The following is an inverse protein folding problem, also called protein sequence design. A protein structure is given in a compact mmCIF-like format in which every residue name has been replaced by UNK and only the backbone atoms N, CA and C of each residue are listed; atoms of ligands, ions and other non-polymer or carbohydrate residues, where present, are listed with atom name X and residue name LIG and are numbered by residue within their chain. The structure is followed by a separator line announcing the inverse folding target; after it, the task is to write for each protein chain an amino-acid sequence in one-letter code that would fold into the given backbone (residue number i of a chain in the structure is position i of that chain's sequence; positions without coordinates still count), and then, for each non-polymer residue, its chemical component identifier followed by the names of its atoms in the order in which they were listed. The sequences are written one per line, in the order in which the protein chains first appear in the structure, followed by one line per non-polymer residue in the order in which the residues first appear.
data_IF_105200486124
#
_entry.id   IF_105200486124
#
_cell.length_a   1.000
_cell.length_b   1.000
_cell.length_c   1.000
_cell.angle_alpha   90.00
_cell.angle_beta   90.00
_cell.angle_gamma   90.00
#
_symmetry.space_group_name_H-M   'P 1'
#
loop_
_entity.id
_entity.type
_entity.pdbx_description
1 polymer ?
#
# COMPACT_ATOMS: atom_id res chain seq x y z
N UNK A 1 -30.55 -2.63 -2.30
CA UNK A 1 -30.51 -2.86 -0.89
C UNK A 1 -29.05 -3.84 -0.79
N UNK A 2 -28.29 -2.79 0.06
CA UNK A 2 -26.63 -3.54 0.39
C UNK A 2 -26.73 -4.83 0.88
N UNK A 3 -26.48 -5.83 0.21
CA UNK A 3 -26.67 -7.42 1.46
C UNK A 3 -25.42 -6.89 2.31
N UNK A 4 -25.59 -7.86 3.58
CA UNK A 4 -24.39 -7.98 4.55
C UNK A 4 -23.26 -8.46 3.91
N UNK A 5 -23.07 -9.41 3.06
CA UNK A 5 -22.15 -9.73 2.26
C UNK A 5 -21.13 -8.67 1.21
N UNK A 6 -21.61 -7.47 0.67
CA UNK A 6 -21.46 -6.75 0.03
C UNK A 6 -20.45 -5.57 0.99
N UNK A 7 -21.57 -5.03 2.37
CA UNK A 7 -20.74 -4.23 3.13
C UNK A 7 -19.60 -5.12 3.87
N UNK A 8 -19.87 -6.42 4.23
CA UNK A 8 -18.74 -7.00 4.35
C UNK A 8 -17.41 -6.81 3.55
N UNK A 9 -17.45 -7.28 2.58
CA UNK A 9 -16.55 -7.00 1.37
C UNK A 9 -16.22 -5.47 1.48
N UNK A 10 -16.70 -4.63 0.89
CA UNK A 10 -16.52 -3.39 1.41
C UNK A 10 -15.77 -3.08 2.69
N UNK A 11 -15.75 -3.20 3.76
CA UNK A 11 -15.22 -2.77 4.75
C UNK A 11 -14.18 -3.71 5.17
N UNK A 12 -13.97 -5.04 4.54
CA UNK A 12 -12.64 -6.15 4.42
C UNK A 12 -11.75 -5.35 3.49
N UNK A 13 -11.98 -4.69 2.13
CA UNK A 13 -11.45 -4.27 1.49
C UNK A 13 -10.71 -2.36 1.84
N UNK A 14 -11.92 -2.13 2.52
CA UNK A 14 -11.48 -0.42 2.97
C UNK A 14 -10.24 -1.04 4.17
N UNK A 15 -10.42 -1.95 4.91
CA UNK A 15 -9.53 -2.61 6.10
C UNK A 15 -8.38 -2.26 5.86
N UNK A 16 -7.78 -2.71 4.25
CA UNK A 16 -6.45 -3.32 3.90
C UNK A 16 -5.65 -2.14 2.94
N UNK A 17 -6.51 -1.41 2.64
CA UNK A 17 -6.25 -0.18 1.57
C UNK A 17 -5.93 1.12 2.43
N UNK A 18 -7.08 1.05 3.95
CA UNK A 18 -6.55 2.07 5.18
C UNK A 18 -5.45 1.46 5.99
N UNK A 19 -5.33 0.27 6.50
CA UNK A 19 -3.89 -0.14 6.64
C UNK A 19 -2.40 0.11 5.87
N UNK A 20 -2.84 -0.14 4.81
CA UNK A 20 -1.46 0.15 3.08
C UNK A 20 -1.33 1.76 3.54
N UNK A 21 -2.39 3.04 3.44
CA UNK A 21 -1.90 4.00 3.47
C UNK A 21 -1.54 4.70 4.68
N UNK A 22 -1.98 3.74 5.85
CA UNK A 22 -1.50 4.72 7.15
C UNK A 22 -0.11 3.91 7.37
N UNK A 23 0.32 2.91 6.72
CA UNK A 23 1.94 2.22 6.81
C UNK A 23 2.51 3.00 6.31
N UNK A 24 2.04 3.65 4.97
CA UNK A 24 2.92 4.11 4.08
C UNK A 24 3.02 5.65 4.51
N UNK A 25 2.61 6.13 5.16
CA UNK A 25 2.58 7.69 6.12
C UNK A 25 3.10 7.56 6.97
N UNK A 26 3.58 6.45 7.81
CA UNK A 26 4.50 6.68 9.00
C UNK A 26 5.93 6.10 8.23
N UNK A 27 5.92 5.17 7.36
CA UNK A 27 7.36 5.34 6.73
C UNK A 27 7.50 6.91 6.23
N UNK A 28 6.67 7.37 5.26
CA UNK A 28 6.94 8.50 4.94
C UNK A 28 7.58 9.85 5.59
N UNK A 29 6.59 10.00 6.86
CA UNK A 29 6.83 10.85 7.67
C UNK A 29 8.67 10.47 8.42
N UNK A 30 8.61 9.34 9.01
CA UNK A 30 10.08 8.65 9.46
C UNK A 30 11.42 9.25 7.92
N UNK A 31 10.86 9.02 6.97
CA UNK A 31 11.73 9.56 6.26
C UNK A 31 12.14 10.99 5.95
N UNK A 32 10.99 11.99 6.29
CA UNK A 32 11.12 13.15 6.20
C UNK A 32 11.73 13.50 7.81
N UNK A 33 12.00 13.26 8.71
CA UNK A 33 12.17 13.41 10.04
C UNK A 33 13.76 12.77 9.84
N UNK A 34 14.18 11.67 8.87
CA UNK A 34 15.64 11.34 8.38
C UNK A 34 16.30 12.55 7.39
N UNK A 35 15.60 13.32 6.87
CA UNK A 35 15.97 14.22 5.87
C UNK A 35 15.87 13.76 4.64
N UNK A 36 15.13 12.58 4.33
CA UNK A 36 14.99 11.82 2.91
C UNK A 36 14.19 12.69 2.37
N UNK A 37 14.25 12.76 0.63
CA UNK A 37 13.05 13.14 0.06
C UNK A 37 12.23 12.17 -0.51
N UNK A 38 12.55 10.91 -0.40
CA UNK A 38 11.96 9.33 -1.10
C UNK A 38 12.18 8.50 -0.05
N UNK A 39 11.00 7.56 0.21
CA UNK A 39 10.86 6.49 0.71
C UNK A 39 10.24 5.36 -0.25
N UNK A 40 11.13 4.28 -0.11
CA UNK A 40 11.03 2.96 -0.81
C UNK A 40 10.45 1.78 0.54
N UNK A 41 9.15 1.38 0.45
CA UNK A 41 8.45 0.30 1.65
C UNK A 41 8.07 -0.90 0.66
N UNK A 42 8.51 -1.88 1.01
CA UNK A 42 9.02 -3.00 0.59
C UNK A 42 8.64 -4.33 1.58
N UNK A 43 8.06 -5.39 1.36
CA UNK A 43 7.48 -6.78 2.31
C UNK A 43 8.63 -6.99 3.61
N UNK A 44 10.05 -6.36 3.41
CA UNK A 44 11.34 -5.73 4.26
C UNK A 44 11.55 -5.44 5.16
N UNK A 45 9.95 -3.62 4.73
CA UNK A 45 10.68 -2.87 5.61
C UNK A 45 9.91 -2.65 6.85
N UNK A 46 9.94 -2.32 7.92
CA UNK A 46 9.85 -2.23 8.97
C UNK A 46 9.29 -1.05 9.69
N UNK A 47 7.91 -1.26 10.20
CA UNK A 47 6.95 0.48 11.03
C UNK A 47 7.25 -0.07 12.41
N UNK A 48 7.71 1.17 12.93
CA UNK A 48 7.18 1.05 14.47
C UNK A 48 6.10 1.39 14.36
N UNK A 49 4.91 0.91 15.27
CA UNK A 49 3.42 1.50 15.46
C UNK A 49 3.55 1.52 16.88
N UNK A 50 3.15 1.80 17.66
CA UNK A 50 2.91 2.26 19.40
C UNK A 50 3.47 1.33 20.21
N UNK A 51 5.10 1.26 19.97
CA UNK A 51 6.02 0.40 20.38
C UNK A 51 5.76 -0.76 19.68
N UNK A 52 5.20 -1.47 19.38
CA UNK A 52 5.43 -2.49 18.17
C UNK A 52 6.00 -2.26 16.60
N UNK A 53 6.67 -3.70 16.26
CA UNK A 53 6.79 -3.52 14.76
C UNK A 53 6.21 -3.96 13.64
N UNK A 54 6.23 -3.39 12.92
CA UNK A 54 5.17 -4.38 11.77
C UNK A 54 6.14 -4.04 10.84
N UNK A 55 6.19 -5.39 9.82
CA UNK A 55 7.25 -5.94 9.28
C UNK A 55 6.28 -5.98 7.33
N UNK A 56 6.66 -4.94 6.64
CA UNK A 56 5.87 -5.01 5.58
C UNK A 56 4.82 -3.84 5.85
N UNK A 57 3.50 -4.27 4.57
CA UNK A 57 2.24 -3.42 4.39
C UNK A 57 1.78 -4.84 4.07
N UNK A 58 0.05 -4.22 4.02
CA UNK A 58 -0.68 -5.72 3.74
C UNK A 58 -0.46 -5.88 1.75
N UNK A 59 -0.69 -4.98 1.20
CA UNK A 59 -0.34 -4.66 -0.22
C UNK A 59 1.59 -5.75 -0.64
N UNK A 60 2.46 -5.07 -0.05
CA UNK A 60 4.08 -5.54 -0.07
C UNK A 60 4.18 -6.96 0.10
N UNK A 61 3.33 -7.37 1.09
CA UNK A 61 3.09 -8.79 1.48
C UNK A 61 2.67 -9.93 0.37
N UNK A 62 1.54 -9.56 0.10
CA UNK A 62 0.53 -10.30 -0.74
C UNK A 62 0.39 -10.36 -2.25
N UNK A 63 0.67 -11.44 -2.39
CA UNK A 63 1.85 -11.71 -4.47
C UNK A 63 0.47 -11.09 -5.30
N UNK A 64 -0.89 -11.36 -4.84
CA UNK A 64 -1.58 -10.74 -6.08
C UNK A 64 -2.03 -9.90 -6.34
N UNK A 65 -1.38 -8.87 -5.66
CA UNK A 65 -1.23 -7.26 -6.01
C UNK A 65 0.20 -7.43 -7.09
N UNK A 66 0.93 -8.08 -6.92
CA UNK A 66 1.81 -7.73 -8.23
C UNK A 66 1.38 -8.57 -9.20
N UNK A 67 0.77 -9.85 -9.03
CA UNK A 67 -0.03 -10.36 -10.30
C UNK A 67 -0.72 -9.04 -11.02
N UNK A 68 -1.88 -8.62 -9.86
CA UNK A 68 -2.50 -7.27 -10.89
C UNK A 68 -2.37 -6.04 -11.26
N UNK A 69 -0.82 -6.19 -11.32
CA UNK A 69 -0.26 -4.79 -11.65
C UNK A 69 0.44 -5.54 -12.70
N UNK A 70 0.94 -6.71 -12.87
CA UNK A 70 2.14 -7.09 -14.26
C UNK A 70 0.91 -7.81 -15.11
N UNK A 71 -0.05 -8.73 -14.83
CA UNK A 71 -0.14 -9.26 -15.70
C UNK A 71 -2.32 -8.82 -16.09
N UNK A 72 -2.56 -9.38 -17.50
CA UNK A 72 -3.69 -8.61 -17.97
C UNK A 72 -4.95 -9.50 -17.20
N UNK A 73 -4.63 -10.28 -16.41
CA UNK A 73 -5.41 -11.43 -15.79
C UNK A 73 -5.96 -10.15 -14.39
N UNK A 74 -6.78 -9.16 -14.41
CA UNK A 74 -6.46 -7.99 -13.58
C UNK A 74 -8.24 -8.73 -12.53
N UNK A 75 -7.27 -8.84 -11.29
CA UNK A 75 -7.83 -9.17 -10.40
C UNK A 75 -8.10 -7.33 -9.88
N UNK A 76 -9.77 -7.06 -10.83
CA UNK A 76 -9.96 -5.86 -10.43
C UNK A 76 -10.21 -5.23 -9.02
N UNK A 77 -10.32 -6.25 -7.77
CA UNK A 77 -10.21 -5.45 -6.44
C UNK A 77 -8.92 -5.18 -6.13
N UNK A 78 -8.12 -6.03 -6.29
CA UNK A 78 -6.46 -5.72 -6.04
C UNK A 78 -5.57 -4.47 -7.07
N UNK A 79 -6.28 -4.41 -8.46
CA UNK A 79 -6.32 -3.09 -9.06
C UNK A 79 -6.87 -1.91 -8.16
N UNK A 80 -8.26 -2.00 -7.84
CA UNK A 80 -9.16 -1.01 -7.81
C UNK A 80 -8.57 -0.29 -5.97
N UNK A 81 -8.11 -1.38 -5.18
CA UNK A 81 -7.45 -1.01 -3.48
C UNK A 81 -5.84 -0.21 -4.30
N UNK A 82 -5.13 -0.84 -5.22
CA UNK A 82 -3.68 -0.17 -5.15
C UNK A 82 -4.05 1.57 -5.58
N UNK A 83 -5.24 1.35 -7.00
CA UNK A 83 -5.43 2.97 -7.33
C UNK A 83 -5.94 3.87 -6.03
N UNK A 84 -6.21 3.05 -4.83
CA UNK A 84 -7.15 4.13 -4.26
C UNK A 84 -5.88 4.74 -3.15
N UNK A 85 -5.31 3.81 -3.11
CA UNK A 85 -3.43 4.47 -2.30
C UNK A 85 -2.90 5.29 -3.00
N UNK A 86 -2.87 5.15 -4.48
CA UNK A 86 -2.38 5.81 -5.17
C UNK A 86 -2.79 7.31 -5.01
N UNK A 87 -4.29 7.56 -5.26
CA UNK A 87 -5.70 8.26 -5.15
C UNK A 87 -5.14 9.15 -3.86
N UNK A 88 -4.88 8.62 -2.85
CA UNK A 88 -4.94 9.05 -1.49
C UNK A 88 -3.83 10.20 -1.35
N UNK A 89 -2.27 9.32 -2.02
CA UNK A 89 -1.20 9.98 -1.66
C UNK A 89 -1.02 11.27 -2.97
N UNK A 90 -1.46 11.35 -3.99
CA UNK A 90 -1.75 11.96 -5.52
C UNK A 90 -2.35 13.28 -4.98
N UNK A 91 -3.97 13.40 -3.96
CA UNK A 91 -4.25 14.27 -3.38
C UNK A 91 -3.89 15.05 -2.15
N UNK A 92 -2.58 13.96 -2.15
CA UNK A 92 -1.71 15.34 -0.78
C UNK A 92 -0.92 15.94 -1.43
N UNK A 93 0.12 15.76 -2.72
CA UNK A 93 0.85 16.35 -3.12
C UNK A 93 1.75 15.38 -3.30
N UNK A 94 1.93 13.88 -2.98
CA UNK A 94 2.92 13.05 -3.29
C UNK A 94 3.03 12.62 -4.53
N UNK A 95 3.89 11.87 -5.08
CA UNK A 95 4.42 11.01 -6.27
C UNK A 95 4.42 9.50 -5.67
N UNK A 96 3.48 8.34 -6.22
CA UNK A 96 3.69 7.11 -5.34
C UNK A 96 3.52 6.88 -6.88
N UNK A 97 4.70 5.34 -6.47
CA UNK A 97 4.62 4.81 -7.97
C UNK A 97 4.82 3.08 -7.22
N UNK A 98 4.11 2.23 -8.08
CA UNK A 98 4.03 0.44 -7.78
C UNK A 98 5.93 0.32 -8.57
N UNK A 99 6.58 -0.11 -7.66
CA UNK A 99 8.13 -1.04 -8.16
C UNK A 99 8.08 -2.06 -7.44
N UNK A 100 9.02 -3.54 -8.21
CA UNK A 100 8.95 -4.61 -7.69
C UNK A 100 10.89 -4.74 -7.72
N UNK A 101 11.35 -4.91 -6.38
CA UNK A 101 12.30 -5.30 -5.83
C UNK A 101 12.80 -6.35 -5.60
N UNK A 102 12.11 -7.41 -5.77
CA UNK A 102 11.87 -9.30 -5.97
C UNK A 102 11.72 -10.18 -6.77
N UNK A 103 10.76 -9.19 -7.90
CA UNK A 103 9.91 -9.98 -8.93
C UNK A 103 8.71 -10.66 -8.41
N UNK A 104 8.61 -10.86 -7.47
CA UNK A 104 6.94 -11.58 -6.53
C UNK A 104 6.32 -10.17 -5.87
N UNK A 105 6.60 -9.48 -4.75
CA UNK A 105 6.29 -8.55 -4.66
C UNK A 105 6.19 -6.89 -5.21
N UNK A 106 4.92 -6.27 -5.42
CA UNK A 106 5.44 -4.58 -4.96
C UNK A 106 5.90 -4.02 -3.99
N UNK A 107 6.33 -3.17 -4.60
CA UNK A 107 6.99 -2.24 -3.06
C UNK A 107 6.47 -1.11 -3.30
N UNK A 108 6.51 -0.04 -2.77
CA UNK A 108 6.30 1.56 -3.22
C UNK A 108 6.86 2.36 -2.78
N UNK A 109 7.11 2.98 -4.00
CA UNK A 109 7.99 4.44 -3.92
C UNK A 109 7.57 5.62 -3.87
N UNK A 110 7.42 6.48 -2.50
CA UNK A 110 6.92 7.43 -2.62
C UNK A 110 7.95 8.79 -2.35
N UNK A 111 7.46 9.68 -2.87
CA UNK A 111 8.18 11.53 -3.36
C UNK A 111 7.25 12.30 -2.97
N UNK A 112 7.93 12.97 -2.45
CA UNK A 112 7.35 14.80 -2.14
C UNK A 112 8.29 16.26 -2.74
#
# INVERSE_FOLDING_TARGET
MFTATNARTQSVTSVATETEIALLNLNVLRAVTAGNVTVTVNKTTTTALNGNTVVGTPMTLATQYYTAWQTSTANALATGQMQSVIDNFAKLGYTISRISTDGTNISWQISW
#
